data_IF_265245464862
#
_entry.id   IF_265245464862
#
_cell.length_a   1.000
_cell.length_b   1.000
_cell.length_c   1.000
_cell.angle_alpha   90.00
_cell.angle_beta   90.00
_cell.angle_gamma   90.00
#
_symmetry.space_group_name_H-M   'P 1'
#
loop_
_entity.id
_entity.type
_entity.pdbx_description
1 polymer ?
#
# COMPACT_ATOMS: atom_id res chain seq x y z
N UNK A 1 7.78 -6.78 10.09
CA UNK A 1 8.25 -6.94 8.67
C UNK A 1 7.28 -5.73 7.77
N UNK A 2 7.80 -4.83 7.00
CA UNK A 2 7.78 -3.49 6.78
C UNK A 2 7.84 -4.31 5.21
N UNK A 3 6.50 -3.72 4.13
CA UNK A 3 6.93 -4.38 2.77
C UNK A 3 5.87 -3.18 2.14
N UNK A 4 6.39 -2.97 1.07
CA UNK A 4 5.74 -2.25 0.28
C UNK A 4 5.64 -2.52 -1.42
N UNK A 5 4.32 -3.00 -2.04
CA UNK A 5 4.17 -3.39 -3.40
C UNK A 5 3.78 -2.44 -3.93
N UNK A 6 5.25 -1.64 -4.99
CA UNK A 6 4.21 -0.76 -6.00
C UNK A 6 4.20 -1.64 -6.86
N UNK A 7 3.94 -0.78 -8.58
CA UNK A 7 4.14 -1.03 -9.25
C UNK A 7 3.97 0.36 -10.60
N UNK A 8 4.83 0.12 -11.79
CA UNK A 8 4.97 0.90 -12.90
C UNK A 8 3.84 1.20 -13.44
N UNK A 9 2.98 0.24 -13.32
CA UNK A 9 1.33 0.56 -14.78
C UNK A 9 0.29 0.25 -13.53
N UNK A 10 -0.71 0.45 -14.62
CA UNK A 10 -2.07 -0.39 -14.45
C UNK A 10 -1.93 -1.76 -14.61
N UNK A 11 -3.15 -2.61 -13.25
CA UNK A 11 -3.26 -3.92 -13.82
C UNK A 11 -1.99 -4.32 -13.22
N UNK A 12 -0.67 -4.40 -12.91
CA UNK A 12 0.55 -5.06 -13.12
C UNK A 12 0.35 -6.05 -12.44
N UNK A 13 -0.27 -6.54 -11.82
CA UNK A 13 -0.77 -7.72 -10.62
C UNK A 13 0.03 -7.42 -9.26
N UNK A 14 0.31 -6.23 -8.83
CA UNK A 14 0.19 -6.05 -7.30
C UNK A 14 -0.75 -6.63 -5.99
N UNK A 15 -1.43 -6.31 -6.65
CA UNK A 15 -2.85 -6.95 -5.33
C UNK A 15 -2.62 -8.63 -4.99
N UNK A 16 -2.42 -9.23 -6.59
CA UNK A 16 -1.97 -10.65 -6.35
C UNK A 16 -0.80 -10.89 -5.43
N UNK A 17 0.02 -9.94 -6.26
CA UNK A 17 1.56 -10.21 -5.18
C UNK A 17 1.44 -10.08 -3.97
N UNK A 18 0.67 -9.14 -3.10
CA UNK A 18 0.59 -9.13 -1.95
C UNK A 18 -0.28 -10.40 -1.07
N UNK A 19 -1.72 -10.87 -2.06
CA UNK A 19 -2.44 -12.05 -1.37
C UNK A 19 -1.09 -13.13 -1.58
N UNK A 20 -0.50 -13.17 -2.21
CA UNK A 20 0.31 -14.18 -2.26
C UNK A 20 0.94 -14.46 -1.35
N UNK A 21 1.52 -13.17 -1.35
CA UNK A 21 2.80 -13.17 0.26
C UNK A 21 1.98 -13.80 1.74
N UNK A 22 0.63 -12.79 1.77
CA UNK A 22 0.15 -13.03 2.75
C UNK A 22 -0.26 -14.25 2.91
N UNK A 23 -0.56 -15.06 2.26
CA UNK A 23 -1.27 -16.71 1.99
C UNK A 23 -0.22 -17.55 2.55
N UNK A 24 1.25 -16.97 1.94
CA UNK A 24 2.11 -18.11 1.83
C UNK A 24 2.80 -17.60 3.65
N UNK A 25 2.66 -16.52 4.10
CA UNK A 25 2.80 -16.25 5.62
C UNK A 25 2.43 -15.93 6.80
N UNK A 26 0.98 -16.54 7.14
CA UNK A 26 -0.36 -15.93 7.43
C UNK A 26 0.45 -16.02 9.25
N UNK A 27 1.30 -16.28 9.10
CA UNK A 27 1.64 -16.97 10.73
C UNK A 27 2.18 -15.39 11.24
N UNK A 28 3.02 -14.22 10.34
CA UNK A 28 3.14 -13.43 10.74
C UNK A 28 2.26 -12.19 10.65
N UNK A 29 0.85 -12.44 10.81
CA UNK A 29 -0.22 -11.76 11.49
C UNK A 29 -0.12 -10.46 10.63
N UNK A 30 -0.44 -10.17 8.90
CA UNK A 30 -0.65 -9.11 8.17
C UNK A 30 -0.87 -7.70 8.61
N UNK A 31 -1.03 -6.81 9.05
CA UNK A 31 -1.68 -5.67 8.75
C UNK A 31 -1.55 -5.02 7.46
N UNK A 32 -2.79 -5.31 6.52
CA UNK A 32 -2.64 -5.13 4.74
C UNK A 32 -2.99 -3.56 4.64
N UNK A 33 -2.49 -2.70 3.96
CA UNK A 33 -2.99 -1.47 3.76
C UNK A 33 -3.42 -0.92 2.00
N UNK A 34 -4.19 -1.19 1.82
CA UNK A 34 -4.69 -0.40 -0.06
C UNK A 34 -4.75 0.89 0.20
N UNK A 35 -4.18 1.46 -0.91
CA UNK A 35 -4.09 3.07 -0.98
C UNK A 35 -4.59 3.15 -2.16
N UNK A 36 -5.25 3.96 -2.74
CA UNK A 36 -5.88 4.15 -3.66
C UNK A 36 -5.94 6.01 -3.67
N UNK A 37 -6.10 6.67 -5.00
CA UNK A 37 -6.15 8.43 -5.19
C UNK A 37 -7.16 8.40 -5.50
N UNK A 38 -8.58 7.57 -5.01
CA UNK A 38 -9.99 7.91 -5.60
C UNK A 38 -10.05 8.41 -3.91
N UNK A 39 -11.51 9.66 -4.40
CA UNK A 39 -11.55 10.61 -3.53
C UNK A 39 -12.63 9.77 -2.21
N UNK A 40 -12.25 10.05 -1.08
CA UNK A 40 -13.58 9.81 -0.02
C UNK A 40 -14.82 10.16 -0.13
N UNK A 41 -15.57 9.22 0.37
CA UNK A 41 -17.14 9.83 0.28
C UNK A 41 -17.05 11.76 1.15
N UNK A 42 -18.04 11.75 0.66
CA UNK A 42 -18.07 13.37 1.79
C UNK A 42 -16.85 14.73 1.59
N UNK A 43 -16.06 14.52 0.89
CA UNK A 43 -15.25 15.59 0.32
C UNK A 43 -14.08 15.69 1.69
N UNK A 44 -13.99 14.70 2.08
CA UNK A 44 -13.19 14.91 3.19
C UNK A 44 -11.50 14.63 1.95
N UNK A 45 -10.17 15.21 2.79
CA UNK A 45 -9.00 15.13 1.78
C UNK A 45 -8.62 13.54 1.97
N UNK A 46 -8.90 13.11 2.78
CA UNK A 46 -8.82 11.29 3.18
C UNK A 46 -9.63 10.78 3.74
N UNK A 47 -9.94 9.58 3.58
CA UNK A 47 -10.26 8.59 4.82
C UNK A 47 -9.60 7.84 4.61
N UNK A 48 -9.30 6.83 5.70
CA UNK A 48 -8.34 5.65 6.80
C UNK A 48 -9.06 5.02 7.08
N UNK A 49 -9.90 4.04 6.96
CA UNK A 49 -10.37 2.63 7.39
C UNK A 49 -10.43 1.16 7.39
N UNK A 50 -10.94 0.84 8.65
CA UNK A 50 -10.74 -0.93 8.35
C UNK A 50 -11.65 -1.08 7.43
N UNK A 51 -11.21 -2.20 7.13
CA UNK A 51 -12.22 -2.80 5.73
C UNK A 51 -12.47 -4.05 6.13
N UNK A 52 -13.48 -4.35 6.44
CA UNK A 52 -13.39 -5.77 7.17
C UNK A 52 -14.50 -6.53 6.59
N UNK A 53 -15.49 -6.26 5.37
CA UNK A 53 -16.10 -6.61 4.59
C UNK A 53 -16.57 -5.91 3.22
N UNK A 54 -16.09 -6.63 1.85
CA UNK A 54 -16.63 -6.19 0.86
C UNK A 54 -15.82 -5.33 -0.15
N UNK A 55 -15.16 -4.38 0.73
CA UNK A 55 -14.63 -3.37 -0.20
C UNK A 55 -13.12 -3.67 -1.16
N UNK A 56 -12.43 -2.66 -1.39
CA UNK A 56 -11.15 -3.00 -1.95
C UNK A 56 -10.06 -3.60 -1.59
N UNK A 57 -10.31 -4.22 -0.22
CA UNK A 57 -9.19 -5.16 0.59
C UNK A 57 -9.71 -6.73 0.51
N UNK A 58 -11.00 -6.95 0.27
CA UNK A 58 -11.37 -7.77 0.68
C UNK A 58 -10.57 -9.27 0.14
N UNK A 59 -9.75 -8.96 -0.92
CA UNK A 59 -8.86 -10.06 -1.62
C UNK A 59 -7.29 -10.24 -0.58
N UNK A 60 -7.14 -8.81 0.45
CA UNK A 60 -6.31 -9.26 1.23
C UNK A 60 -6.74 -10.15 2.56
N UNK A 61 -7.85 -9.57 3.20
CA UNK A 61 -8.64 -10.55 4.07
C UNK A 61 -8.95 -12.13 3.88
N UNK A 62 -9.17 -12.06 2.56
CA UNK A 62 -9.13 -13.58 2.03
C UNK A 62 -7.68 -14.54 1.68
N UNK A 63 -6.82 -13.43 1.63
CA UNK A 63 -5.88 -13.96 1.54
C UNK A 63 -5.11 -14.71 3.02
N UNK A 64 -5.51 -14.18 4.33
CA UNK A 64 -5.29 -14.53 5.66
C UNK A 64 -4.92 -13.33 6.26
N UNK A 65 -4.76 -11.59 5.83
CA UNK A 65 -4.52 -10.76 6.57
C UNK A 65 -4.82 -10.70 7.60
N UNK A 66 -4.25 -10.37 8.68
CA UNK A 66 -4.70 -10.28 9.79
C UNK A 66 -6.08 -9.12 10.75
N UNK A 67 -5.34 -8.28 9.96
CA UNK A 67 -6.20 -6.53 9.95
C UNK A 67 -6.41 -6.02 8.41
N UNK A 68 -7.20 -5.28 7.79
CA UNK A 68 -7.12 -4.71 6.45
C UNK A 68 -7.20 -3.20 6.84
N UNK A 69 -7.13 -2.64 6.21
CA UNK A 69 -7.26 -1.06 5.70
C UNK A 69 -7.24 -0.47 4.61
N UNK A 70 -8.30 0.57 4.42
CA UNK A 70 -8.37 0.90 3.01
C UNK A 70 -8.35 2.60 3.05
N UNK A 71 -7.09 3.29 2.37
CA UNK A 71 -6.87 4.44 2.90
C UNK A 71 -7.32 4.90 1.45
N UNK A 72 -7.50 6.42 1.07
CA UNK A 72 -8.85 6.93 0.10
C UNK A 72 -8.23 8.49 0.30
N UNK A 73 -7.95 9.05 -1.04
CA UNK A 73 -7.42 10.14 -1.06
C UNK A 73 -6.25 10.95 -0.94
N UNK A 74 -5.93 12.34 -0.40
CA UNK A 74 -4.48 12.42 -0.46
C UNK A 74 -3.77 12.06 0.37
N UNK A 75 -2.63 11.17 0.25
CA UNK A 75 -1.50 10.71 0.66
C UNK A 75 -0.96 11.29 2.10
N UNK A 76 -0.62 12.55 1.28
CA UNK A 76 0.09 13.39 1.88
C UNK A 76 -0.42 14.09 3.38
N UNK A 77 -1.71 14.29 3.17
CA UNK A 77 -2.62 14.72 4.18
C UNK A 77 -2.94 13.61 5.53
N UNK A 78 -2.80 12.03 4.86
CA UNK A 78 -3.17 10.63 5.65
C UNK A 78 -1.98 10.29 6.00
N UNK A 79 -0.72 11.01 6.00
CA UNK A 79 1.06 10.38 6.01
C UNK A 79 0.47 10.04 7.62
N UNK A 80 0.55 11.41 8.81
CA UNK A 80 -0.01 11.10 10.27
C UNK A 80 -0.40 10.15 10.73
N UNK A 81 -1.76 9.51 9.90
CA UNK A 81 -2.53 8.58 10.54
C UNK A 81 -2.49 7.54 9.84
N UNK A 82 -1.53 7.22 8.89
CA UNK A 82 -0.98 6.29 8.25
C UNK A 82 -0.33 5.66 9.30
N UNK A 83 1.47 6.20 9.66
CA UNK A 83 2.31 6.10 10.00
C UNK A 83 1.90 5.81 11.83
N UNK A 84 1.09 6.11 12.55
CA UNK A 84 0.69 5.92 13.75
C UNK A 84 -0.14 4.73 13.72
N UNK A 85 -0.89 4.15 12.51
CA UNK A 85 -1.38 2.83 12.48
C UNK A 85 -0.46 1.50 12.36
N UNK A 86 1.07 1.94 11.38
CA UNK A 86 1.73 0.94 10.99
C UNK A 86 2.61 0.98 12.34
N UNK A 87 2.82 2.02 12.88
CA UNK A 87 4.14 2.15 14.42
C UNK A 87 2.86 1.01 15.44
N UNK A 88 1.92 0.95 15.80
CA UNK A 88 1.36 -0.04 16.08
C UNK A 88 1.23 -1.61 15.68
N UNK A 89 1.61 -2.25 14.77
CA UNK A 89 1.87 -3.40 13.61
C UNK A 89 3.00 -3.60 13.65
N UNK A 90 2.98 -5.58 13.91
CA UNK A 90 4.42 -5.90 13.76
C UNK A 90 5.34 -6.05 12.56
N UNK A 91 3.98 -6.51 12.04
CA UNK A 91 4.22 -6.72 10.66
C UNK A 91 3.01 -5.68 9.29
N UNK A 92 3.83 -5.31 8.46
CA UNK A 92 2.54 -4.75 7.38
C UNK A 92 2.88 -4.44 6.12
N UNK A 93 2.57 -5.28 5.57
CA UNK A 93 2.19 -4.81 3.41
C UNK A 93 1.18 -3.81 3.30
N UNK A 94 1.69 -2.70 2.71
CA UNK A 94 1.18 -1.85 1.72
C UNK A 94 0.95 -2.09 0.41
N UNK A 95 0.10 -1.60 -0.44
CA UNK A 95 0.04 -1.62 -1.36
C UNK A 95 -0.01 -0.24 -2.37
N UNK A 96 0.82 0.61 -2.97
CA UNK A 96 0.94 1.45 -3.05
C UNK A 96 2.58 1.64 -3.94
N UNK A 97 2.27 2.56 -4.95
CA UNK A 97 3.55 2.92 -5.42
C UNK A 97 3.80 4.60 -4.77
N UNK A 98 3.30 5.19 -4.59
CA UNK A 98 3.37 6.43 -3.92
C UNK A 98 3.82 6.48 -2.28
N UNK A 99 3.72 5.18 -1.87
CA UNK A 99 4.26 5.40 -0.31
C UNK A 99 5.64 4.82 -0.40
N UNK A 100 6.05 4.43 -1.34
CA UNK A 100 7.68 3.97 -1.54
C UNK A 100 8.17 4.98 -0.89
N UNK A 101 7.78 6.83 -1.31
CA UNK A 101 8.75 7.73 -1.02
C UNK A 101 8.68 8.40 0.36
N UNK A 102 7.65 7.91 1.03
CA UNK A 102 7.11 8.60 2.69
C UNK A 102 7.12 7.13 3.63
N UNK A 103 7.31 6.02 3.24
CA UNK A 103 7.43 5.09 4.36
C UNK A 103 8.20 4.58 4.48
N UNK A 104 9.00 4.62 5.46
CA UNK A 104 10.15 3.60 5.96
C UNK A 104 9.95 2.18 5.66
N UNK A 105 10.53 1.04 5.07
CA UNK A 105 10.41 0.29 4.70
C UNK A 105 11.61 -1.10 4.46
N UNK A 106 11.23 -2.36 4.85
CA UNK A 106 13.00 -3.00 4.94
C UNK A 106 12.55 -3.69 3.44
N UNK A 107 11.32 -3.96 2.67
CA UNK A 107 11.29 -4.26 1.33
C UNK A 107 10.51 -3.94 0.60
N UNK A 108 10.97 -3.23 -0.48
CA UNK A 108 10.44 -2.50 -1.82
C UNK A 108 9.76 -3.87 -2.79
N UNK A 109 9.01 -4.02 -3.35
CA UNK A 109 8.40 -4.86 -4.34
C UNK A 109 7.48 -4.22 -5.34
N UNK A 110 8.11 -4.63 -6.71
CA UNK A 110 7.38 -3.86 -7.72
C UNK A 110 6.76 -4.87 -8.69
N UNK A 111 5.36 -4.82 -8.63
CA UNK A 111 4.74 -5.79 -10.18
C UNK A 111 4.98 -5.10 -11.29
N UNK A 112 5.87 -5.49 -12.13
CA UNK A 112 5.83 -4.64 -13.57
C UNK A 112 5.12 -5.49 -14.46
N UNK A 113 4.50 -5.31 -15.76
CA UNK A 113 4.20 -5.84 -17.26
C UNK A 113 5.12 -5.24 -17.69
N UNK A 114 6.04 -5.68 -18.48
CA UNK A 114 7.05 -5.39 -19.19
C UNK A 114 6.21 -4.41 -20.33
N UNK A 115 5.34 -4.51 -21.18
CA UNK A 115 4.54 -3.85 -22.08
C UNK A 115 4.02 -2.72 -21.77
N UNK A 116 3.56 -2.90 -20.58
CA UNK A 116 3.35 -1.61 -20.18
C UNK A 116 4.03 -1.05 -19.09
N UNK A 117 4.90 -0.15 -18.54
CA UNK A 117 6.06 0.82 -18.33
C UNK A 117 5.42 1.70 -18.45
N UNK A 118 5.22 3.32 -17.14
CA UNK A 118 5.08 4.68 -17.37
C UNK A 118 6.35 4.65 -17.15
N UNK A 119 7.04 5.74 -17.91
CA UNK A 119 8.56 6.27 -17.67
C UNK A 119 8.70 7.39 -16.36
N UNK A 120 7.47 7.86 -16.38
CA UNK A 120 7.65 8.90 -14.96
C UNK A 120 7.48 8.21 -13.66
N UNK A 121 6.95 6.77 -13.76
CA UNK A 121 6.68 6.02 -12.16
C UNK A 121 7.90 5.67 -12.54
N UNK A 122 8.82 5.16 -13.18
CA UNK A 122 10.62 4.92 -13.09
C UNK A 122 11.04 5.87 -13.02
N UNK A 123 11.05 7.38 -13.13
CA UNK A 123 11.56 7.92 -12.43
C UNK A 123 11.35 8.91 -11.49
N UNK A 124 10.04 8.22 -10.62
CA UNK A 124 10.03 9.08 -9.45
C UNK A 124 10.26 7.45 -8.52
N UNK A 125 11.15 6.45 -8.94
CA UNK A 125 11.84 5.54 -8.09
C UNK A 125 13.23 6.02 -7.68
N UNK A 126 13.97 6.73 -8.94
CA UNK A 126 15.16 7.31 -8.29
C UNK A 126 15.13 8.81 -7.99
N UNK A 127 14.04 9.15 -7.61
CA UNK A 127 13.99 10.58 -6.91
C UNK A 127 13.52 10.03 -5.22
N UNK A 128 14.92 9.77 -4.88
CA UNK A 128 14.65 9.91 -3.11
C UNK A 128 14.80 11.47 -2.45
N UNK A 129 12.91 11.15 -2.47
CA UNK A 129 12.90 12.33 -1.92
C UNK A 129 13.70 13.04 -0.76
N UNK A 130 14.37 14.22 -0.61
CA UNK A 130 15.09 14.96 0.23
C UNK A 130 14.29 14.99 1.00
N UNK A 131 14.42 14.85 1.99
CA UNK A 131 14.25 14.78 3.43
C UNK A 131 14.54 16.55 4.10
N UNK A 132 14.05 16.94 3.35
CA UNK A 132 14.04 18.16 3.70
C UNK A 132 14.16 18.29 5.58
N UNK A 133 15.12 18.81 6.10
CA UNK A 133 15.71 18.54 7.66
C UNK A 133 14.43 19.47 8.54
#
# INVERSE_FOLDING_TARGET
>A
MRIIVGGLGRKTGKTTLVCRIIALSRDRQWTAVKISHHQPPGGAPYSLQADDAAGDTRRFREAGAHRTFWLQGDLASALPDLKALLADTPNWIVESGAALRHLEHDFALLAVDPAHIEDEKVLGLLDRGEVDG
#
